data_IF_221730392949
#
_entry.id   IF_221730392949
#
_cell.length_a   1.000
_cell.length_b   1.000
_cell.length_c   1.000
_cell.angle_alpha   90.00
_cell.angle_beta   90.00
_cell.angle_gamma   90.00
#
_symmetry.space_group_name_H-M   'P 1'
#
loop_
_entity.id
_entity.type
_entity.pdbx_description
1 polymer ?
#
# COMPACT_ATOMS: atom_id res chain seq x y z
N UNK A 1 55.31 -8.55 -29.30
CA UNK A 1 53.97 -7.76 -29.21
C UNK A 1 54.94 -6.52 -28.56
N UNK A 2 54.75 -5.72 -29.02
CA UNK A 2 55.10 -4.63 -27.94
C UNK A 2 54.25 -4.08 -27.07
N UNK A 3 54.86 -3.98 -26.06
CA UNK A 3 54.30 -3.57 -24.71
C UNK A 3 53.26 -2.62 -24.51
N UNK A 4 53.35 -1.50 -25.85
CA UNK A 4 52.57 0.15 -25.93
C UNK A 4 51.22 -0.91 -26.64
N UNK A 5 51.42 -1.67 -27.11
CA UNK A 5 50.22 -2.08 -27.88
C UNK A 5 49.48 -2.87 -26.74
N UNK A 6 50.39 -3.55 -25.53
CA UNK A 6 49.27 -4.18 -24.61
C UNK A 6 48.47 -3.02 -23.90
N UNK A 7 49.41 -2.14 -23.35
CA UNK A 7 49.21 -1.08 -23.07
C UNK A 7 47.35 -0.06 -23.51
N UNK A 8 47.67 -0.22 -24.73
CA UNK A 8 46.72 0.25 -25.13
C UNK A 8 45.26 -0.72 -25.59
N UNK A 9 45.63 -2.18 -25.48
CA UNK A 9 44.19 -2.60 -25.13
C UNK A 9 43.66 -3.19 -24.34
N UNK A 10 44.70 -2.64 -22.83
CA UNK A 10 43.93 -3.24 -22.18
C UNK A 10 43.80 -1.58 -21.69
N UNK A 11 43.41 -0.69 -21.79
CA UNK A 11 42.96 0.68 -21.88
C UNK A 11 42.14 0.80 -22.31
N UNK A 12 41.61 -0.13 -23.24
CA UNK A 12 40.38 -0.25 -24.48
C UNK A 12 39.76 -1.23 -23.75
N UNK A 13 40.04 -2.39 -22.86
CA UNK A 13 39.01 -3.44 -22.24
C UNK A 13 38.85 -2.55 -20.94
N UNK A 14 39.13 -1.81 -20.27
CA UNK A 14 38.55 -1.20 -18.84
C UNK A 14 37.61 0.48 -19.41
N UNK A 15 37.33 0.73 -20.36
CA UNK A 15 36.46 1.39 -20.95
C UNK A 15 34.65 1.46 -21.72
N UNK A 16 34.77 -0.33 -21.25
CA UNK A 16 33.60 -0.63 -21.33
C UNK A 16 32.77 -0.62 -19.82
N UNK A 17 32.76 0.39 -19.87
CA UNK A 17 32.21 0.72 -18.20
C UNK A 17 30.27 0.40 -18.79
N UNK A 18 30.12 -0.81 -18.94
CA UNK A 18 28.52 -1.15 -18.66
C UNK A 18 28.15 -0.20 -18.04
N UNK A 19 27.36 0.84 -18.41
CA UNK A 19 26.70 1.74 -18.16
C UNK A 19 25.54 0.88 -18.04
N UNK A 20 24.90 0.10 -16.90
CA UNK A 20 23.45 -0.39 -16.65
C UNK A 20 22.83 0.89 -16.44
N UNK A 21 21.90 0.98 -16.94
CA UNK A 21 20.66 1.91 -16.88
C UNK A 21 20.13 1.91 -15.09
N UNK A 22 21.22 2.52 -14.30
CA UNK A 22 19.92 2.97 -12.93
C UNK A 22 19.10 2.93 -13.56
N UNK A 23 17.97 2.15 -13.54
CA UNK A 23 16.68 2.01 -13.09
C UNK A 23 16.20 2.49 -11.90
N UNK A 24 16.12 3.71 -11.67
CA UNK A 24 15.63 4.33 -10.33
C UNK A 24 14.61 4.03 -10.55
N UNK A 25 14.27 3.15 -9.94
CA UNK A 25 12.65 2.79 -9.31
C UNK A 25 12.65 3.68 -8.31
N UNK A 26 12.04 4.81 -9.03
CA UNK A 26 11.41 5.58 -8.11
C UNK A 26 9.82 4.72 -6.89
N UNK A 27 10.29 4.38 -6.57
CA UNK A 27 9.01 3.46 -5.48
C UNK A 27 8.86 4.80 -4.86
N UNK A 28 7.37 5.45 -5.57
CA UNK A 28 6.54 6.23 -5.14
C UNK A 28 5.93 5.66 -4.04
N UNK A 29 6.29 6.52 -3.05
CA UNK A 29 6.24 6.33 -1.26
C UNK A 29 4.88 6.30 -0.98
N UNK A 30 4.43 5.07 -1.63
CA UNK A 30 2.82 4.98 -1.20
C UNK A 30 2.54 3.97 0.21
N UNK A 31 1.79 4.64 0.95
CA UNK A 31 1.17 3.99 2.12
C UNK A 31 1.01 2.67 1.58
N UNK A 32 1.18 1.77 2.62
CA UNK A 32 0.56 0.29 1.89
C UNK A 32 -0.30 -0.28 1.83
N UNK A 33 -1.17 -1.12 1.44
CA UNK A 33 -2.80 -0.97 1.73
C UNK A 33 -3.06 -2.71 2.74
N UNK A 34 -2.14 -2.68 3.16
CA UNK A 34 -2.11 -3.19 4.61
C UNK A 34 -1.29 -2.96 5.78
N UNK A 35 -1.94 -2.45 6.82
CA UNK A 35 -1.30 -1.76 8.12
C UNK A 35 -2.09 -2.48 9.25
N UNK A 36 -1.42 -3.74 10.05
CA UNK A 36 -1.40 -4.51 11.14
C UNK A 36 -0.74 -4.25 12.15
N UNK A 37 -1.02 -3.03 12.70
CA UNK A 37 -0.52 -2.60 14.23
C UNK A 37 -0.96 -3.31 15.31
N UNK A 38 -1.95 -4.36 15.30
CA UNK A 38 -2.55 -5.43 16.11
C UNK A 38 -1.90 -6.44 16.50
N UNK A 39 -1.06 -6.56 15.54
CA UNK A 39 -0.69 -7.82 15.31
C UNK A 39 -1.32 -8.91 14.75
N UNK A 40 -2.51 -8.66 14.48
CA UNK A 40 -3.56 -10.20 14.18
C UNK A 40 -3.05 -10.95 13.43
N UNK A 41 -2.32 -10.55 12.35
CA UNK A 41 -1.93 -11.91 11.29
C UNK A 41 -0.49 -12.33 11.43
N UNK A 42 -0.50 -13.11 11.38
CA UNK A 42 0.48 -13.87 10.62
C UNK A 42 1.57 -13.28 9.60
N UNK A 43 3.05 -13.23 9.13
CA UNK A 43 3.70 -12.73 8.25
C UNK A 43 3.16 -13.31 7.21
N UNK A 44 3.01 -14.46 7.07
CA UNK A 44 2.38 -15.10 5.58
C UNK A 44 1.01 -14.73 5.20
N UNK A 45 0.28 -14.70 6.18
CA UNK A 45 -0.66 -13.82 6.53
C UNK A 45 -1.23 -12.52 5.91
N UNK A 46 -0.07 -12.00 6.44
CA UNK A 46 -0.14 -10.06 5.99
C UNK A 46 0.32 -10.26 4.09
N UNK A 47 1.55 -10.93 4.04
CA UNK A 47 2.33 -10.98 2.52
C UNK A 47 0.89 -11.51 1.18
N UNK A 48 0.27 -12.63 1.83
CA UNK A 48 -0.92 -12.73 1.25
C UNK A 48 -1.85 -11.76 0.95
N UNK A 49 -2.55 -11.48 2.17
CA UNK A 49 -3.36 -10.20 1.84
C UNK A 49 -2.50 -9.33 1.74
N UNK A 50 -1.86 -8.63 1.78
CA UNK A 50 -1.57 -7.49 1.08
C UNK A 50 -1.64 -7.47 -0.69
N UNK A 51 -0.81 -8.64 -0.80
CA UNK A 51 -0.91 -8.93 -2.59
C UNK A 51 -1.74 -9.00 -2.82
N UNK A 52 -2.99 -9.23 -2.56
CA UNK A 52 -4.77 -9.33 -2.65
C UNK A 52 -5.06 -8.19 -2.76
N UNK A 53 -4.59 -7.14 -1.85
CA UNK A 53 -5.15 -5.98 -1.67
C UNK A 53 -4.49 -5.40 -2.86
N UNK A 54 -3.43 -5.34 -3.20
CA UNK A 54 -3.15 -4.78 -4.28
C UNK A 54 -3.26 -4.84 -5.71
N UNK A 55 -3.61 -6.19 -5.75
CA UNK A 55 -3.94 -6.73 -7.19
C UNK A 55 -5.80 -6.44 -6.60
N UNK A 56 -6.19 -6.04 -6.30
CA UNK A 56 -7.79 -5.40 -6.21
C UNK A 56 -7.60 -4.00 -6.56
N UNK A 57 -6.92 -3.29 -6.30
CA UNK A 57 -6.30 -1.72 -6.11
C UNK A 57 -6.01 -1.81 -7.50
N UNK A 58 -4.96 -2.32 -7.88
CA UNK A 58 -4.46 -2.19 -9.37
C UNK A 58 -5.63 -2.18 -10.29
N UNK A 59 -6.80 -3.36 -10.44
CA UNK A 59 -7.17 -3.62 -11.38
C UNK A 59 -8.39 -2.43 -11.51
N UNK A 60 -8.85 -1.99 -10.00
CA UNK A 60 -10.31 -1.37 -10.04
C UNK A 60 -9.60 -0.14 -9.84
N UNK A 61 -8.34 0.60 -10.11
CA UNK A 61 -7.63 2.04 -10.10
C UNK A 61 -8.57 2.47 -8.98
N UNK A 62 -9.17 1.81 -7.32
CA UNK A 62 -9.25 2.63 -6.45
C UNK A 62 -8.35 1.67 -5.01
N UNK A 63 -8.17 2.86 -4.33
CA UNK A 63 -7.18 2.10 -3.07
C UNK A 63 -8.17 1.42 -2.22
N UNK A 64 -8.10 0.17 -1.62
CA UNK A 64 -8.25 -1.19 -0.66
C UNK A 64 -7.58 -1.24 -0.05
N UNK A 65 -7.55 -0.77 1.24
CA UNK A 65 -6.90 -1.05 2.25
C UNK A 65 -7.45 -1.38 3.52
N UNK A 66 -6.41 -2.17 4.15
CA UNK A 66 -7.27 -2.62 5.55
C UNK A 66 -5.85 -1.88 6.60
N UNK A 67 -6.62 -1.69 8.17
CA UNK A 67 -5.64 -1.23 8.76
C UNK A 67 -6.37 -1.86 10.58
N UNK A 68 -5.84 -2.50 11.03
CA UNK A 68 -5.25 -3.05 12.49
C UNK A 68 -5.06 -2.21 13.26
N UNK A 69 -5.46 -1.63 14.35
CA UNK A 69 -4.73 -0.50 15.81
C UNK A 69 -5.66 -1.49 17.14
N UNK A 70 -4.28 -1.86 17.88
CA UNK A 70 -4.93 -1.81 19.23
C UNK A 70 -5.84 -0.71 19.91
N UNK A 71 -5.55 0.55 19.70
CA UNK A 71 -5.98 1.69 20.40
C UNK A 71 -5.98 2.57 19.55
N UNK A 72 -7.53 3.12 19.32
CA UNK A 72 -7.88 4.61 18.06
C UNK A 72 -7.62 5.78 19.27
N UNK A 73 -7.05 5.73 20.44
CA UNK A 73 -7.14 6.68 21.60
C UNK A 73 -8.73 7.18 21.90
N UNK A 74 -8.75 8.80 21.91
CA UNK A 74 -10.55 9.62 22.00
C UNK A 74 -10.96 9.64 20.79
N UNK A 75 -10.96 9.06 19.48
CA UNK A 75 -11.46 9.39 18.53
C UNK A 75 -12.63 7.87 18.15
N UNK A 76 -13.78 7.84 17.83
CA UNK A 76 -14.74 7.24 16.97
C UNK A 76 -14.24 6.38 16.14
N UNK A 77 -14.28 5.17 15.49
CA UNK A 77 -13.82 4.44 14.67
C UNK A 77 -13.83 5.23 13.38
N UNK A 78 -14.82 5.81 12.96
CA UNK A 78 -15.08 6.98 11.81
C UNK A 78 -14.53 7.75 12.06
N UNK A 79 -14.18 8.39 13.03
CA UNK A 79 -13.26 10.09 12.65
C UNK A 79 -11.55 9.07 12.09
N UNK A 80 -11.36 8.20 13.31
CA UNK A 80 -10.18 7.25 13.10
C UNK A 80 -9.75 6.80 11.53
N UNK A 81 -10.48 6.23 10.95
CA UNK A 81 -10.81 5.95 9.47
C UNK A 81 -10.74 6.90 8.33
N UNK A 82 -11.40 8.13 8.43
CA UNK A 82 -11.26 8.96 7.31
C UNK A 82 -9.97 9.56 7.75
N UNK A 83 -9.56 10.61 8.86
CA UNK A 83 -8.31 10.92 9.44
C UNK A 83 -7.25 9.92 8.77
N UNK A 84 -7.56 8.71 9.23
CA UNK A 84 -6.17 7.82 8.57
C UNK A 84 -5.84 7.85 7.22
N UNK A 85 -6.75 7.81 6.01
CA UNK A 85 -7.19 7.77 4.86
C UNK A 85 -7.13 9.01 4.30
N UNK A 86 -7.48 10.10 4.56
CA UNK A 86 -7.30 12.04 4.36
C UNK A 86 -5.61 11.76 4.64
N UNK A 87 -4.80 11.40 6.13
CA UNK A 87 -3.67 12.01 6.12
C UNK A 87 -2.36 10.92 5.58
N UNK A 88 -3.01 9.82 5.22
CA UNK A 88 -1.58 8.66 4.08
C UNK A 88 -2.14 9.28 2.89
N UNK A 89 -0.59 9.16 2.29
CA UNK A 89 -0.56 8.67 1.05
C UNK A 89 -0.68 7.29 0.34
N UNK A 90 -1.84 7.42 -0.19
CA UNK A 90 -2.47 6.40 -0.87
C UNK A 90 -2.31 6.39 -2.28
N UNK A 91 -2.40 5.43 -3.49
CA UNK A 91 -1.73 5.32 -4.65
C UNK A 91 -2.73 6.09 -5.57
N UNK A 92 -4.11 6.03 -5.28
CA UNK A 92 -5.28 6.20 -6.17
C UNK A 92 -5.71 6.89 -5.26
N UNK A 93 -5.43 7.88 -4.15
CA UNK A 93 -6.28 8.83 -3.98
C UNK A 93 -6.50 9.80 -4.78
N UNK A 94 -7.75 10.44 -4.68
CA UNK A 94 -8.62 10.26 -3.29
C UNK A 94 -10.26 9.45 -3.44
N UNK A 95 -9.53 8.20 -4.04
CA UNK A 95 -10.39 7.11 -5.15
C UNK A 95 -10.11 5.85 -3.56
N UNK A 96 -11.08 5.53 -2.61
CA UNK A 96 -10.57 4.33 -1.66
C UNK A 96 -11.40 3.99 -0.91
N UNK A 97 -11.32 3.18 -0.28
CA UNK A 97 -12.04 2.40 1.06
C UNK A 97 -11.30 1.43 1.71
N UNK A 98 -11.29 2.14 3.02
CA UNK A 98 -10.88 1.69 3.97
C UNK A 98 -11.18 0.88 5.24
N UNK A 99 -10.97 -0.55 5.54
CA UNK A 99 -11.58 -0.67 6.62
C UNK A 99 -10.28 -0.97 7.69
N UNK A 100 -11.13 -0.17 8.72
CA UNK A 100 -10.53 -0.10 9.99
C UNK A 100 -10.97 -1.31 11.47
N UNK A 101 -10.10 -1.63 11.64
CA UNK A 101 -10.41 -2.92 13.22
C UNK A 101 -10.01 -2.24 14.11
N UNK A 102 -10.31 -1.81 15.57
CA UNK A 102 -9.91 -1.51 16.53
C UNK A 102 -10.30 -2.53 17.33
N UNK A 103 -9.37 -3.30 18.28
CA UNK A 103 -9.22 -3.82 19.53
C UNK A 103 -9.45 -3.67 20.57
N UNK A 104 -9.40 -2.29 20.99
CA UNK A 104 -9.35 -2.17 22.51
C UNK A 104 -10.77 -1.55 22.09
N UNK A 105 -11.39 -1.24 21.61
CA UNK A 105 -12.81 -0.74 21.36
C UNK A 105 -14.17 -1.98 21.00
N UNK A 106 -13.11 -3.14 20.47
CA UNK A 106 -13.85 -3.93 20.07
C UNK A 106 -14.99 -3.58 18.56
N UNK A 107 -14.16 -3.10 17.52
CA UNK A 107 -14.98 -2.08 17.25
C UNK A 107 -14.56 -1.88 15.71
N UNK A 108 -15.43 -1.93 14.43
CA UNK A 108 -14.21 -1.80 13.03
C UNK A 108 -15.50 -0.46 12.54
N UNK A 109 -14.79 -0.44 11.44
CA UNK A 109 -15.72 1.04 10.19
C UNK A 109 -14.73 0.66 8.88
N UNK A 110 -15.53 0.93 7.94
CA UNK A 110 -15.38 1.09 6.68
C UNK A 110 -15.72 2.59 6.08
N UNK A 111 -15.09 3.18 5.85
CA UNK A 111 -14.64 4.26 5.45
C UNK A 111 -14.66 4.34 3.85
N UNK A 112 -15.08 5.13 2.75
CA UNK A 112 -14.92 5.19 1.72
C UNK A 112 -15.24 6.57 0.76
N UNK A 113 -14.14 6.71 0.20
CA UNK A 113 -13.58 8.40 -0.41
C UNK A 113 -14.01 7.95 -2.32
N UNK A 114 -13.81 9.41 -2.40
CA UNK A 114 -13.44 9.67 -4.21
C UNK A 114 -14.92 8.92 -4.90
N UNK A 115 -14.74 8.14 -5.97
CA UNK A 115 -15.45 7.31 -6.36
C UNK A 115 -15.92 6.37 -5.88
N UNK A 116 -15.39 5.41 -5.00
CA UNK A 116 -15.10 4.49 -3.71
C UNK A 116 -17.06 4.48 -3.68
N UNK A 117 -17.47 5.91 -2.83
CA UNK A 117 -18.62 6.71 -2.30
C UNK A 117 -20.36 6.23 -3.21
N UNK A 118 -19.86 6.17 -4.40
CA UNK A 118 -20.99 5.71 -5.06
C UNK A 118 -20.87 4.45 -5.73
N UNK A 119 -19.83 4.08 -5.62
CA UNK A 119 -20.08 2.57 -5.69
C UNK A 119 -20.26 1.37 -4.78
N UNK A 120 -19.88 1.80 -3.63
CA UNK A 120 -20.31 1.40 -2.07
C UNK A 120 -20.82 2.53 -1.35
N UNK A 121 -22.43 2.46 -1.65
CA UNK A 121 -23.48 3.09 -0.66
C UNK A 121 -23.30 2.42 0.57
N UNK A 122 -24.21 3.57 1.22
CA UNK A 122 -24.59 3.05 2.55
C UNK A 122 -25.05 2.06 2.84
N UNK A 123 -26.38 1.45 2.29
CA UNK A 123 -27.15 0.14 1.71
C UNK A 123 -26.03 -0.94 1.89
N UNK A 124 -25.11 -0.51 0.92
CA UNK A 124 -24.06 -2.22 0.61
C UNK A 124 -22.79 -1.98 1.69
N UNK A 125 -22.18 -0.82 2.27
CA UNK A 125 -21.93 -0.62 3.36
C UNK A 125 -22.62 -1.67 4.33
N UNK A 126 -23.50 -1.25 4.73
CA UNK A 126 -24.24 -1.99 5.79
C UNK A 126 -24.26 -3.69 6.13
N UNK A 127 -25.21 -3.93 4.04
CA UNK A 127 -24.34 -5.86 4.23
C UNK A 127 -23.57 -6.32 4.58
N UNK A 128 -22.06 -5.68 4.03
CA UNK A 128 -21.09 -6.37 4.59
C UNK A 128 -20.65 -5.95 5.82
N UNK A 129 -21.79 -4.88 6.66
CA UNK A 129 -21.51 -5.30 8.18
C UNK A 129 -22.13 -6.13 8.76
N UNK A 130 -23.05 -6.55 8.10
CA UNK A 130 -24.27 -7.40 8.19
C UNK A 130 -23.39 -8.93 8.23
N UNK A 131 -22.62 -9.19 7.37
CA UNK A 131 -22.06 -10.17 7.13
C UNK A 131 -20.99 -10.70 7.97
N UNK A 132 -20.12 -9.99 8.69
CA UNK A 132 -19.33 -10.35 9.98
C UNK A 132 -20.04 -10.51 11.33
#
# INVERSE_FOLDING_TARGET
MNKKLLLVFFAVLLCVVVSVPAFADTAEDYTPHLIDNADLLTGEEESNLLAKLDEISDRLSVDVAVVTEDSIGDKTPREYADDFYDYNSYKYNPDGVLLLISMEERDWYITTTGSAITTITDARRGNMEDAF
#
